data_IF_948792475663
#
_entry.id   IF_948792475663
#
_cell.length_a   1.000
_cell.length_b   1.000
_cell.length_c   1.000
_cell.angle_alpha   90.00
_cell.angle_beta   90.00
_cell.angle_gamma   90.00
#
_symmetry.space_group_name_H-M   'P 1'
#
loop_
_entity.id
_entity.type
_entity.pdbx_description
1 polymer ?
#
# COMPACT_ATOMS: atom_id res chain seq x y z
N UNK A 1 -55.26 -108.33 32.38
CA UNK A 1 -54.73 -107.30 32.81
C UNK A 1 -53.26 -107.13 32.96
N UNK A 2 -52.99 -107.88 32.46
CA UNK A 2 -50.96 -107.58 32.88
C UNK A 2 -50.21 -106.88 31.51
N UNK A 3 -51.11 -107.45 30.48
CA UNK A 3 -50.19 -107.05 29.36
C UNK A 3 -50.39 -105.55 28.63
N UNK A 4 -50.92 -104.67 29.12
CA UNK A 4 -51.09 -103.02 28.75
C UNK A 4 -50.47 -102.00 29.94
N UNK A 5 -49.97 -102.93 30.97
CA UNK A 5 -49.07 -102.01 32.00
C UNK A 5 -47.03 -101.89 31.55
N UNK A 6 -47.30 -103.08 30.94
CA UNK A 6 -46.14 -102.80 30.62
C UNK A 6 -45.54 -102.14 29.04
N UNK A 7 -46.48 -102.31 28.26
CA UNK A 7 -46.57 -101.26 27.15
C UNK A 7 -46.16 -99.80 27.13
N UNK A 8 -47.14 -99.24 28.46
CA UNK A 8 -47.25 -98.08 28.98
C UNK A 8 -45.95 -97.95 30.04
N UNK A 9 -45.16 -98.01 30.60
CA UNK A 9 -43.87 -97.84 30.89
C UNK A 9 -42.69 -97.84 30.28
N UNK A 10 -42.83 -99.23 28.89
CA UNK A 10 -41.61 -98.91 28.29
C UNK A 10 -41.78 -97.39 26.96
N UNK A 11 -43.16 -97.01 26.53
CA UNK A 11 -43.37 -95.63 26.35
C UNK A 11 -42.76 -94.49 26.72
N UNK A 12 -43.15 -94.42 28.52
CA UNK A 12 -42.74 -93.59 29.25
C UNK A 12 -41.41 -93.71 29.27
N UNK A 13 -40.41 -94.29 29.14
CA UNK A 13 -39.44 -94.83 29.21
C UNK A 13 -38.41 -94.28 28.04
N UNK A 14 -38.96 -94.80 26.83
CA UNK A 14 -38.37 -94.20 25.68
C UNK A 14 -38.82 -92.64 25.76
N UNK A 15 -39.82 -92.14 26.30
CA UNK A 15 -39.65 -90.76 25.88
C UNK A 15 -38.49 -89.85 26.89
N UNK A 16 -38.31 -90.35 27.78
CA UNK A 16 -37.41 -89.87 28.51
C UNK A 16 -35.95 -89.39 28.20
N UNK A 17 -35.63 -90.44 27.38
CA UNK A 17 -33.80 -90.32 26.53
C UNK A 17 -34.47 -89.30 24.99
N UNK A 18 -34.63 -88.06 25.80
CA UNK A 18 -34.95 -87.09 24.49
C UNK A 18 -33.28 -86.49 24.50
N UNK A 19 -32.69 -87.06 23.46
CA UNK A 19 -31.30 -86.50 23.36
C UNK A 19 -30.75 -84.79 23.22
N UNK A 20 -30.38 -84.87 24.51
CA UNK A 20 -29.47 -83.14 24.68
C UNK A 20 -28.54 -83.00 23.37
N UNK A 21 -29.39 -83.05 21.92
CA UNK A 21 -28.08 -82.50 21.12
C UNK A 21 -27.77 -80.75 21.61
N UNK A 22 -26.46 -80.67 22.09
CA UNK A 22 -26.13 -79.14 22.27
C UNK A 22 -25.44 -78.57 20.77
N UNK A 23 -26.39 -78.17 19.84
CA UNK A 23 -25.57 -77.89 18.67
C UNK A 23 -24.84 -76.40 19.25
N UNK A 24 -23.60 -76.95 19.61
CA UNK A 24 -22.74 -75.33 18.73
C UNK A 24 -23.28 -75.04 17.60
N UNK A 25 -23.46 -73.92 17.38
CA UNK A 25 -23.43 -73.66 15.99
C UNK A 25 -22.03 -73.53 15.36
N UNK A 26 -22.15 -74.21 14.28
CA UNK A 26 -21.20 -74.25 12.87
C UNK A 26 -21.16 -73.05 12.49
N UNK A 27 -20.16 -72.07 13.22
CA UNK A 27 -19.75 -70.88 12.36
C UNK A 27 -19.08 -71.75 10.74
N UNK A 28 -19.66 -71.96 10.17
CA UNK A 28 -19.10 -71.94 8.79
C UNK A 28 -18.31 -71.03 8.38
N UNK A 29 -17.65 -70.48 9.09
CA UNK A 29 -16.35 -69.75 8.07
C UNK A 29 -16.10 -71.24 7.10
N UNK A 30 -15.96 -69.72 5.59
CA UNK A 30 -15.66 -70.59 4.30
C UNK A 30 -15.02 -72.17 4.08
N UNK A 31 -14.18 -72.29 5.25
CA UNK A 31 -13.31 -73.45 5.75
C UNK A 31 -12.39 -73.21 3.80
N UNK A 32 -12.28 -72.24 3.53
CA UNK A 32 -11.35 -72.30 2.21
C UNK A 32 -10.01 -71.59 2.67
N UNK A 33 -9.78 -71.12 3.78
CA UNK A 33 -8.27 -70.67 4.24
C UNK A 33 -7.99 -69.97 3.18
N UNK A 34 -6.32 -69.53 3.55
CA UNK A 34 -5.93 -68.41 2.50
C UNK A 34 -5.74 -69.52 1.45
N UNK A 35 -5.92 -69.49 0.38
CA UNK A 35 -6.49 -69.88 -1.04
C UNK A 35 -5.25 -69.12 -1.83
N UNK A 36 -3.88 -69.86 -2.23
CA UNK A 36 -3.22 -68.77 -3.28
C UNK A 36 -3.68 -69.45 -3.76
N UNK A 37 -4.06 -68.85 -5.47
CA UNK A 37 -4.30 -69.25 -6.53
C UNK A 37 -3.29 -69.40 -7.35
N UNK A 38 -3.13 -71.01 -7.83
CA UNK A 38 -1.96 -71.34 -8.41
C UNK A 38 -2.31 -71.55 -10.25
N UNK A 39 -3.38 -70.98 -10.58
CA UNK A 39 -3.80 -70.97 -12.07
C UNK A 39 -4.35 -69.12 -12.24
N UNK A 40 -4.16 -68.61 -13.52
CA UNK A 40 -4.18 -67.05 -13.57
C UNK A 40 -5.97 -66.75 -13.45
N UNK A 41 -6.19 -65.76 -12.66
CA UNK A 41 -7.50 -65.33 -12.91
C UNK A 41 -8.30 -65.12 -14.60
N UNK A 42 -8.69 -65.70 -14.68
CA UNK A 42 -9.33 -66.02 -15.75
C UNK A 42 -11.03 -64.73 -16.05
N UNK A 43 -10.43 -63.94 -16.38
CA UNK A 43 -11.82 -62.26 -16.42
C UNK A 43 -12.54 -62.08 -17.94
N UNK A 44 -12.05 -63.01 -18.91
CA UNK A 44 -12.45 -63.11 -20.19
C UNK A 44 -14.25 -62.52 -19.94
N UNK A 45 -14.60 -61.49 -20.15
CA UNK A 45 -16.06 -61.36 -20.34
C UNK A 45 -16.82 -60.95 -18.80
N UNK A 46 -15.94 -60.85 -17.76
CA UNK A 46 -16.33 -60.69 -16.27
C UNK A 46 -15.65 -59.50 -15.91
N UNK A 47 -16.98 -59.12 -15.31
CA UNK A 47 -15.93 -57.31 -14.45
C UNK A 47 -15.86 -57.37 -12.69
N UNK A 48 -14.54 -57.01 -12.03
CA UNK A 48 -14.89 -56.94 -10.84
C UNK A 48 -15.79 -56.02 -10.26
N UNK A 49 -16.83 -55.92 -9.84
CA UNK A 49 -18.20 -55.04 -9.61
C UNK A 49 -18.01 -54.53 -7.73
N UNK A 50 -18.15 -53.64 -7.70
CA UNK A 50 -18.39 -52.97 -5.71
C UNK A 50 -17.16 -53.36 -5.06
N UNK A 51 -16.27 -53.44 -5.61
CA UNK A 51 -14.29 -53.07 -5.10
C UNK A 51 -14.75 -52.13 -4.63
N UNK A 52 -14.14 -52.09 -3.08
CA UNK A 52 -13.70 -50.60 -3.02
C UNK A 52 -12.11 -50.05 -3.52
N UNK A 53 -11.29 -50.74 -4.14
CA UNK A 53 -10.08 -50.60 -4.97
C UNK A 53 -9.33 -51.84 -5.30
N UNK A 54 -8.53 -51.99 -5.82
CA UNK A 54 -7.25 -53.06 -6.16
C UNK A 54 -5.61 -52.49 -5.55
N UNK A 55 -6.09 -53.05 -4.22
CA UNK A 55 -4.27 -53.15 -3.60
C UNK A 55 -2.94 -54.52 -4.46
N UNK A 56 -2.43 -54.08 -4.86
CA UNK A 56 -0.99 -54.61 -5.21
C UNK A 56 0.15 -54.73 -4.01
N UNK A 57 0.57 -55.69 -3.55
CA UNK A 57 1.81 -55.66 -2.53
C UNK A 57 1.44 -55.55 -1.41
N UNK A 58 0.06 -55.26 -1.07
CA UNK A 58 -0.58 -55.38 0.60
C UNK A 58 -1.72 -56.12 0.57
N UNK A 59 -2.11 -57.04 1.59
CA UNK A 59 -3.26 -57.31 1.85
C UNK A 59 -4.36 -56.41 2.29
N UNK A 60 -4.48 -55.35 2.69
CA UNK A 60 -5.41 -54.12 3.19
C UNK A 60 -5.17 -52.76 2.21
N UNK A 61 -6.79 -52.08 2.13
CA UNK A 61 -6.30 -50.78 1.30
C UNK A 61 -6.60 -50.38 2.24
N UNK A 62 -5.46 -49.05 2.52
CA UNK A 62 -5.24 -48.48 3.51
C UNK A 62 -5.76 -46.92 3.15
N UNK A 63 -6.44 -46.81 1.94
CA UNK A 63 -6.88 -45.75 2.44
C UNK A 63 -8.06 -45.77 1.11
N UNK A 64 -9.38 -45.81 1.48
CA UNK A 64 -10.61 -46.08 0.69
C UNK A 64 -11.05 -45.27 -0.62
N UNK A 65 -9.89 -44.10 -0.40
CA UNK A 65 -10.91 -43.05 -1.61
C UNK A 65 -9.52 -43.38 -3.02
N UNK A 66 -8.89 -44.15 -2.75
CA UNK A 66 -8.08 -44.65 -4.31
C UNK A 66 -8.39 -45.77 -4.79
N UNK A 67 -8.62 -45.82 -6.49
CA UNK A 67 -8.97 -46.84 -6.94
C UNK A 67 -7.54 -48.08 -7.37
N UNK A 68 -6.67 -47.57 -6.63
CA UNK A 68 -5.25 -48.56 -7.24
C UNK A 68 -4.52 -47.81 -6.08
N UNK A 69 -3.90 -49.10 -5.24
CA UNK A 69 -2.91 -48.42 -4.23
C UNK A 69 -1.87 -50.00 -4.43
N UNK A 70 -0.39 -49.14 -4.55
CA UNK A 70 0.50 -50.65 -4.76
C UNK A 70 1.91 -49.72 -3.47
N UNK A 71 1.44 -50.83 -2.79
CA UNK A 71 2.54 -50.51 -1.56
C UNK A 71 3.36 -52.06 -1.54
N UNK A 72 4.59 -51.64 -0.67
CA UNK A 72 5.69 -52.85 -0.24
C UNK A 72 6.87 -52.53 -1.14
N UNK A 73 7.94 -53.42 -0.70
CA UNK A 73 9.45 -52.81 -1.20
C UNK A 73 9.62 -52.72 -2.80
N UNK A 74 8.93 -53.66 -3.31
CA UNK A 74 9.50 -53.92 -4.43
C UNK A 74 8.47 -54.51 -5.48
N UNK A 75 7.32 -53.21 -5.64
CA UNK A 75 6.86 -52.80 -6.36
C UNK A 75 6.65 -51.55 -6.94
N UNK A 76 6.68 -51.58 -8.48
CA UNK A 76 5.98 -50.61 -9.15
C UNK A 76 4.99 -50.35 -10.39
N UNK A 77 4.44 -49.32 -10.85
CA UNK A 77 3.75 -49.16 -11.83
C UNK A 77 4.59 -48.49 -13.05
N UNK A 78 5.11 -49.98 -14.13
CA UNK A 78 5.48 -49.93 -15.44
C UNK A 78 4.68 -49.06 -16.31
N UNK A 79 4.57 -47.84 -16.79
CA UNK A 79 4.10 -47.55 -18.27
C UNK A 79 4.95 -48.07 -19.39
N UNK A 80 3.56 -48.08 -20.72
CA UNK A 80 4.80 -47.73 -22.15
C UNK A 80 5.19 -47.32 -22.37
N UNK A 81 6.83 -47.19 -22.52
CA UNK A 81 7.25 -46.09 -22.80
C UNK A 81 7.30 -46.01 -24.38
N UNK A 82 6.77 -44.74 -25.16
CA UNK A 82 7.01 -44.47 -26.12
C UNK A 82 7.75 -42.97 -26.61
N UNK A 83 8.06 -43.11 -28.22
CA UNK A 83 8.91 -42.04 -28.62
C UNK A 83 8.28 -40.67 -28.22
N UNK A 84 6.97 -40.53 -28.57
CA UNK A 84 6.24 -39.35 -28.19
C UNK A 84 4.76 -39.92 -28.41
N UNK A 85 3.72 -38.56 -28.19
CA UNK A 85 2.14 -39.55 -28.52
C UNK A 85 1.31 -39.89 -29.55
N UNK A 86 2.34 -39.31 -30.74
CA UNK A 86 1.71 -39.46 -31.80
C UNK A 86 2.01 -40.62 -32.16
N UNK A 87 2.73 -41.68 -32.00
CA UNK A 87 3.08 -42.42 -32.06
C UNK A 87 1.83 -43.94 -31.54
N UNK A 88 0.80 -43.22 -31.37
CA UNK A 88 -0.04 -43.95 -31.08
C UNK A 88 -1.72 -43.86 -31.83
N UNK A 89 -2.13 -44.66 -33.12
CA UNK A 89 -3.03 -44.21 -33.45
C UNK A 89 -4.38 -44.20 -33.28
N UNK A 90 -4.48 -44.59 -32.14
CA UNK A 90 -6.46 -44.89 -31.71
C UNK A 90 -5.69 -44.47 -30.49
N UNK A 91 -5.56 -43.25 -29.19
CA UNK A 91 -5.54 -43.40 -28.06
C UNK A 91 -7.04 -43.61 -27.48
N UNK A 92 -6.85 -44.12 -26.35
CA UNK A 92 -8.14 -43.92 -25.84
C UNK A 92 -8.43 -43.47 -24.39
N UNK A 93 -9.14 -42.75 -23.77
CA UNK A 93 -9.64 -41.92 -22.49
C UNK A 93 -8.73 -42.89 -20.96
N UNK A 94 -8.28 -42.92 -20.66
CA UNK A 94 -7.44 -43.48 -19.21
C UNK A 94 -6.41 -43.96 -19.89
N UNK A 95 -5.40 -43.97 -20.57
CA UNK A 95 -4.37 -44.12 -21.36
C UNK A 95 -3.80 -43.91 -20.72
N UNK A 96 -2.53 -44.18 -20.08
CA UNK A 96 -1.33 -43.81 -19.41
C UNK A 96 0.13 -44.28 -20.04
N UNK A 97 0.75 -42.98 -20.41
CA UNK A 97 2.23 -43.36 -21.23
C UNK A 97 3.27 -42.52 -20.51
N UNK A 98 4.41 -43.09 -20.99
CA UNK A 98 5.74 -42.15 -20.41
C UNK A 98 6.54 -41.74 -22.16
N UNK A 99 6.46 -40.52 -22.31
CA UNK A 99 7.09 -40.20 -23.35
C UNK A 99 8.73 -39.99 -23.28
N UNK A 100 9.57 -40.50 -23.86
CA UNK A 100 10.97 -40.12 -23.74
C UNK A 100 11.73 -39.53 -24.89
N UNK A 101 11.03 -38.86 -26.07
CA UNK A 101 11.03 -37.19 -26.46
C UNK A 101 11.23 -36.46 -25.26
N UNK A 102 10.62 -36.31 -24.61
CA UNK A 102 10.07 -34.94 -23.52
C UNK A 102 10.44 -35.40 -21.75
N UNK A 103 10.65 -36.55 -21.81
CA UNK A 103 10.73 -37.25 -20.24
C UNK A 103 9.18 -36.90 -19.27
N UNK A 104 8.23 -36.78 -20.01
CA UNK A 104 7.20 -36.69 -19.67
C UNK A 104 5.87 -37.51 -19.06
N UNK A 105 5.30 -37.94 -18.10
CA UNK A 105 4.02 -38.85 -18.19
C UNK A 105 2.72 -38.49 -18.69
N UNK A 106 2.01 -38.90 -19.31
CA UNK A 106 0.74 -38.54 -19.92
C UNK A 106 -0.36 -39.59 -20.15
N UNK A 107 -1.37 -38.77 -19.27
CA UNK A 107 -2.89 -39.58 -19.61
C UNK A 107 -3.77 -38.89 -21.02
N UNK A 108 -4.38 -39.76 -20.80
CA UNK A 108 -5.37 -39.67 -22.50
C UNK A 108 -6.53 -39.19 -21.71
N UNK A 109 -7.24 -37.77 -21.86
CA UNK A 109 -8.52 -37.68 -20.97
C UNK A 109 -9.34 -36.66 -21.75
N UNK A 110 -10.42 -36.51 -22.48
CA UNK A 110 -11.31 -35.82 -23.11
C UNK A 110 -10.97 -36.07 -24.71
N UNK A 111 -10.19 -37.17 -25.13
CA UNK A 111 -9.53 -37.11 -26.56
C UNK A 111 -8.14 -36.17 -26.30
N UNK A 112 -7.42 -35.72 -25.37
CA UNK A 112 -6.25 -35.12 -25.24
C UNK A 112 -5.63 -35.60 -24.38
N UNK A 113 -3.98 -35.54 -24.66
CA UNK A 113 -3.20 -35.74 -24.27
C UNK A 113 -2.72 -34.77 -23.23
N UNK A 114 -2.98 -35.08 -21.74
CA UNK A 114 -2.40 -34.41 -20.82
C UNK A 114 -1.33 -34.72 -19.95
N UNK A 115 -0.16 -33.95 -19.56
CA UNK A 115 0.95 -34.28 -18.88
C UNK A 115 0.32 -34.15 -17.46
N UNK A 116 1.17 -35.11 -16.56
CA UNK A 116 1.38 -34.81 -15.39
C UNK A 116 2.25 -34.13 -14.90
N UNK A 117 1.67 -32.81 -14.06
CA UNK A 117 2.76 -31.84 -13.19
C UNK A 117 2.98 -30.31 -14.65
N UNK A 118 2.28 -30.25 -16.10
CA UNK A 118 2.09 -29.38 -16.67
C UNK A 118 0.81 -28.19 -16.67
N UNK A 119 0.99 -27.64 -14.83
CA UNK A 119 -0.32 -26.81 -14.97
C UNK A 119 0.39 -25.40 -15.15
N UNK A 120 -0.21 -24.65 -16.21
CA UNK A 120 -0.49 -23.48 -16.35
C UNK A 120 -0.90 -22.68 -15.45
N UNK A 121 -1.05 -23.17 -14.12
CA UNK A 121 -1.34 -22.17 -13.05
C UNK A 121 -1.25 -22.97 -11.93
N UNK A 122 -0.17 -23.73 -11.66
CA UNK A 122 0.72 -24.39 -10.48
C UNK A 122 0.19 -25.75 -10.24
N UNK A 123 1.07 -26.29 -9.96
CA UNK A 123 0.85 -27.46 -8.83
C UNK A 123 2.75 -26.65 -8.33
N UNK A 124 2.93 -26.74 -7.17
CA UNK A 124 3.65 -26.07 -6.48
C UNK A 124 5.09 -26.93 -5.55
N UNK A 125 4.57 -28.18 -5.44
CA UNK A 125 5.77 -29.23 -5.10
C UNK A 125 5.47 -30.72 -5.60
N UNK A 126 6.90 -31.27 -5.86
CA UNK A 126 6.86 -32.46 -6.16
C UNK A 126 7.99 -33.08 -4.20
N UNK A 127 7.47 -34.03 -3.43
CA UNK A 127 8.73 -33.90 -2.41
C UNK A 127 9.05 -32.44 -1.50
N UNK A 128 8.16 -31.56 -1.41
CA UNK A 128 8.82 -30.95 -0.44
C UNK A 128 9.28 -29.86 -0.90
N UNK A 129 10.04 -30.13 -1.96
CA UNK A 129 10.71 -28.91 -3.08
C UNK A 129 9.87 -27.89 -3.76
N UNK A 130 9.65 -26.80 -3.43
CA UNK A 130 9.55 -25.45 -4.84
C UNK A 130 10.16 -25.53 -5.75
N UNK A 131 9.57 -25.92 -7.26
CA UNK A 131 10.53 -25.54 -8.48
C UNK A 131 10.21 -23.87 -8.52
N UNK A 132 11.11 -23.25 -8.78
CA UNK A 132 11.17 -22.15 -9.61
C UNK A 132 9.71 -21.03 -10.09
N UNK A 133 9.07 -20.09 -8.71
CA UNK A 133 7.50 -19.34 -9.30
C UNK A 133 7.91 -18.94 -9.61
N UNK A 134 7.16 -18.48 -11.31
CA UNK A 134 7.22 -17.32 -11.84
C UNK A 134 6.22 -16.89 -11.81
N UNK A 135 6.09 -15.93 -11.28
CA UNK A 135 4.65 -14.84 -10.57
C UNK A 135 4.81 -13.87 -12.34
N UNK A 136 4.07 -14.15 -13.06
CA UNK A 136 3.73 -13.63 -14.09
C UNK A 136 2.61 -12.41 -14.24
N UNK A 137 3.25 -11.23 -13.67
CA UNK A 137 2.39 -9.92 -14.03
C UNK A 137 1.66 -9.92 -15.09
N UNK A 138 0.43 -9.50 -15.47
CA UNK A 138 -0.32 -9.57 -16.72
C UNK A 138 0.54 -9.09 -17.53
N UNK A 139 0.57 -9.80 -18.79
CA UNK A 139 1.11 -9.77 -20.24
C UNK A 139 2.10 -8.17 -20.21
N UNK A 140 3.03 -7.30 -19.95
CA UNK A 140 4.04 -7.29 -20.81
C UNK A 140 4.82 -6.37 -19.29
N UNK A 141 6.29 -7.20 -19.54
CA UNK A 141 7.54 -7.40 -18.35
C UNK A 141 7.82 -6.83 -17.51
N UNK A 142 6.61 -7.05 -16.82
CA UNK A 142 6.91 -6.90 -15.54
C UNK A 142 6.51 -8.01 -14.65
N UNK A 143 7.90 -8.74 -14.23
CA UNK A 143 7.59 -10.19 -13.58
C UNK A 143 8.37 -10.16 -12.57
N UNK A 144 7.79 -10.96 -11.83
CA UNK A 144 8.59 -11.22 -10.22
C UNK A 144 9.36 -12.36 -10.16
N UNK A 145 10.40 -12.90 -10.57
CA UNK A 145 10.85 -14.47 -10.40
C UNK A 145 11.25 -14.58 -8.79
N UNK A 146 10.71 -15.84 -8.28
CA UNK A 146 11.14 -16.20 -7.24
C UNK A 146 11.63 -17.92 -7.50
N UNK A 147 13.11 -17.71 -7.67
CA UNK A 147 13.80 -18.67 -7.74
C UNK A 147 14.95 -19.21 -6.36
N UNK A 148 14.50 -20.60 -6.31
CA UNK A 148 15.23 -21.02 -5.40
C UNK A 148 16.49 -21.64 -5.77
N UNK A 149 17.47 -22.09 -5.49
CA UNK A 149 18.35 -22.58 -5.79
C UNK A 149 19.35 -22.93 -4.44
N UNK A 150 19.34 -24.53 -4.34
CA UNK A 150 19.38 -25.27 -3.06
C UNK A 150 19.05 -24.09 -2.08
N UNK A 151 19.63 -23.89 -0.32
CA UNK A 151 19.22 -22.78 0.55
C UNK A 151 19.32 -21.34 0.09
N UNK A 152 19.52 -20.60 -1.07
CA UNK A 152 19.01 -19.44 -1.15
C UNK A 152 18.39 -18.84 -2.00
N UNK A 153 16.82 -18.31 -1.35
CA UNK A 153 15.77 -17.75 -1.85
C UNK A 153 16.34 -16.43 -2.74
N UNK A 154 16.56 -16.01 -4.30
CA UNK A 154 16.42 -15.26 -5.34
C UNK A 154 15.25 -15.10 -5.53
N UNK A 155 15.00 -13.52 -5.31
CA UNK A 155 13.93 -12.51 -6.00
C UNK A 155 14.51 -11.35 -7.05
N UNK A 156 14.17 -12.31 -8.11
CA UNK A 156 14.27 -10.85 -9.11
C UNK A 156 13.32 -10.41 -9.52
N UNK A 157 13.22 -8.89 -9.95
CA UNK A 157 12.43 -8.35 -10.96
C UNK A 157 12.81 -7.51 -11.87
N UNK A 158 12.20 -7.99 -12.79
CA UNK A 158 13.26 -7.59 -14.16
C UNK A 158 11.37 -6.39 -14.80
N UNK A 159 11.70 -5.39 -13.93
CA UNK A 159 10.60 -4.59 -14.20
C UNK A 159 11.34 -2.66 -14.43
N UNK A 160 10.75 -2.23 -15.62
CA UNK A 160 10.95 -1.21 -16.52
C UNK A 160 10.30 -0.13 -15.69
N UNK A 161 9.30 -0.25 -15.03
CA UNK A 161 8.44 0.52 -14.41
C UNK A 161 8.86 0.71 -12.53
N UNK A 162 8.81 2.13 -12.23
CA UNK A 162 9.02 2.43 -11.17
C UNK A 162 7.69 1.35 -10.34
N UNK A 163 7.96 0.51 -10.12
CA UNK A 163 7.24 -0.47 -8.96
C UNK A 163 8.07 -1.25 -7.67
N UNK A 164 9.27 -0.56 -8.08
CA UNK A 164 10.42 -0.74 -6.88
C UNK A 164 10.71 0.12 -6.40
N UNK A 165 10.05 0.95 -5.73
CA UNK A 165 10.31 3.07 -5.47
C UNK A 165 10.64 2.34 -3.70
N UNK A 166 11.68 2.56 -3.08
CA UNK A 166 11.94 2.27 -1.67
C UNK A 166 11.33 3.53 -1.22
N UNK A 167 9.78 3.43 -0.73
CA UNK A 167 9.55 4.48 -0.09
C UNK A 167 10.00 4.92 1.16
N UNK A 168 10.90 4.48 1.71
CA UNK A 168 11.69 4.48 2.77
C UNK A 168 13.31 3.52 2.91
N UNK A 169 13.92 4.59 3.33
CA UNK A 169 15.51 3.98 3.51
C UNK A 169 15.96 3.59 4.99
N UNK A 170 16.42 2.75 5.40
CA UNK A 170 16.19 2.16 6.61
C UNK A 170 15.04 2.69 7.27
N UNK A 171 13.91 2.19 6.95
CA UNK A 171 12.45 2.56 7.70
C UNK A 171 12.03 3.92 8.07
N UNK A 172 12.61 4.95 7.12
CA UNK A 172 12.63 6.47 7.53
C UNK A 172 12.14 6.63 6.17
N UNK A 173 10.87 7.62 6.00
CA UNK A 173 10.34 8.20 4.74
C UNK A 173 11.76 8.86 3.66
N UNK A 174 11.69 8.33 2.52
CA UNK A 174 11.75 8.91 1.51
C UNK A 174 10.78 9.96 0.68
N UNK A 175 11.27 11.07 0.12
CA UNK A 175 10.50 12.53 -0.16
C UNK A 175 9.93 12.22 -1.97
N UNK A 176 9.10 12.16 -2.15
CA UNK A 176 8.35 11.86 -3.59
C UNK A 176 8.99 12.87 -4.52
N UNK A 177 10.02 13.93 -4.22
CA UNK A 177 10.49 14.84 -4.93
C UNK A 177 11.44 14.37 -6.01
N UNK A 178 11.20 14.44 -7.44
CA UNK A 178 11.93 14.33 -8.37
C UNK A 178 13.49 14.59 -8.41
N UNK A 179 14.45 14.09 -7.85
CA UNK A 179 15.95 14.97 -7.50
C UNK A 179 16.03 15.50 -9.33
N UNK A 180 16.69 16.32 -8.88
CA UNK A 180 17.79 17.58 -10.08
C UNK A 180 18.68 16.86 -10.26
N UNK A 181 19.36 16.95 -11.30
CA UNK A 181 20.60 16.62 -11.70
C UNK A 181 21.85 17.50 -10.64
N UNK A 182 22.70 16.83 -9.69
CA UNK A 182 23.61 17.22 -9.14
C UNK A 182 23.13 17.05 -7.42
N UNK A 183 21.67 16.99 -7.11
CA UNK A 183 20.98 16.86 -5.81
C UNK A 183 21.40 15.25 -5.89
N UNK A 184 21.76 14.72 -4.14
CA UNK A 184 21.88 13.73 -3.37
C UNK A 184 20.68 13.71 -2.01
N UNK A 185 20.33 12.58 -1.72
CA UNK A 185 19.43 12.26 -1.11
C UNK A 185 19.84 13.11 -0.01
N UNK A 186 19.93 14.17 1.15
CA UNK A 186 19.58 14.09 2.39
C UNK A 186 18.79 14.24 3.69
N UNK A 187 19.20 13.75 5.09
CA UNK A 187 18.49 13.76 5.77
C UNK A 187 17.52 15.38 6.53
N UNK A 188 16.36 15.04 5.95
CA UNK A 188 15.57 16.55 6.69
C UNK A 188 15.09 16.26 7.74
N UNK A 189 15.10 16.64 8.87
CA UNK A 189 15.08 16.73 10.11
C UNK A 189 13.29 16.97 10.61
N UNK A 190 13.02 18.41 9.91
CA UNK A 190 11.35 18.92 10.06
C UNK A 190 10.75 17.87 9.32
N UNK A 191 10.75 17.02 7.83
CA UNK A 191 10.68 16.42 6.97
C UNK A 191 10.05 14.76 7.41
N UNK A 192 11.27 14.49 8.74
CA UNK A 192 11.54 13.22 8.88
C UNK A 192 11.65 12.37 7.62
N UNK A 193 11.88 12.95 6.59
CA UNK A 193 12.35 12.45 4.99
C UNK A 193 14.34 12.21 4.65
N UNK A 194 14.26 11.30 3.92
CA UNK A 194 15.43 11.69 2.91
C UNK A 194 14.77 11.98 1.43
N UNK A 195 15.58 13.37 1.87
CA UNK A 195 15.05 13.78 0.25
C UNK A 195 15.76 14.59 -0.41
N UNK A 196 15.73 15.11 -1.80
CA UNK A 196 16.54 15.62 -2.95
C UNK A 196 17.19 16.89 -2.30
N UNK A 197 18.68 17.05 -2.21
CA UNK A 197 18.92 18.37 -1.87
C UNK A 197 20.55 18.47 -2.92
N UNK A 198 20.28 19.58 -3.40
CA UNK A 198 21.90 20.11 -3.68
C UNK A 198 22.60 20.22 -2.81
N UNK A 199 23.90 19.65 -3.00
CA UNK A 199 25.09 19.58 -2.65
C UNK A 199 25.38 21.05 -2.95
N UNK A 200 25.63 22.19 -1.92
CA UNK A 200 26.04 22.92 -2.47
C UNK A 200 27.57 23.35 -2.78
N UNK A 201 28.32 22.82 -3.63
CA UNK A 201 29.66 22.62 -3.68
C UNK A 201 30.27 23.82 -3.05
N UNK A 202 30.60 25.05 -2.76
CA UNK A 202 30.41 25.97 -2.63
C UNK A 202 29.94 26.82 -1.40
N UNK A 203 28.74 26.74 -0.25
CA UNK A 203 28.05 27.52 0.15
C UNK A 203 28.64 26.75 1.51
N UNK A 204 29.25 25.50 2.16
CA UNK A 204 29.63 25.42 2.97
C UNK A 204 31.11 25.98 3.68
N UNK A 205 31.44 27.22 2.81
CA UNK A 205 32.32 28.13 3.12
C UNK A 205 31.93 29.13 4.09
N UNK A 206 30.49 29.53 4.40
CA UNK A 206 29.78 29.80 5.82
C UNK A 206 29.70 29.03 7.09
N UNK A 207 30.18 28.93 7.44
CA UNK A 207 30.24 27.92 9.11
C UNK A 207 29.33 29.13 9.80
N UNK A 208 27.90 28.48 10.43
CA UNK A 208 27.05 29.41 10.46
C UNK A 208 27.10 30.55 11.77
N UNK A 209 28.38 30.73 11.99
CA UNK A 209 28.65 32.27 13.12
C UNK A 209 29.98 33.11 12.23
N UNK A 210 30.44 32.95 11.09
CA UNK A 210 30.91 33.72 10.47
C UNK A 210 32.34 33.13 10.67
N UNK A 211 32.57 32.25 11.67
CA UNK A 211 34.51 31.10 11.49
C UNK A 211 34.84 30.78 10.47
N UNK A 212 36.37 30.93 9.95
CA UNK A 212 36.82 30.67 9.40
C UNK A 212 36.64 29.30 8.85
N UNK A 213 36.42 28.56 8.10
CA UNK A 213 36.75 27.31 7.76
C UNK A 213 38.65 26.56 7.98
N UNK A 214 38.94 25.65 8.82
CA UNK A 214 40.32 25.19 8.73
C UNK A 214 41.05 25.00 7.59
N UNK A 215 40.18 24.41 6.38
CA UNK A 215 40.84 24.51 5.60
C UNK A 215 39.63 23.77 4.20
N UNK A 216 39.96 23.80 3.21
CA UNK A 216 39.31 23.30 1.90
C UNK A 216 39.32 22.38 1.52
N UNK A 217 38.87 21.29 1.08
CA UNK A 217 39.48 19.82 0.20
C UNK A 217 38.89 20.18 -0.90
N UNK A 218 40.01 20.41 -2.08
CA UNK A 218 39.28 20.25 -3.66
C UNK A 218 40.15 19.79 -4.52
N UNK A 219 39.62 19.08 -5.71
CA UNK A 219 40.54 18.55 -6.68
C UNK A 219 41.05 19.09 -7.19
N UNK A 220 43.02 19.03 -7.59
CA UNK A 220 43.80 19.19 -8.77
C UNK A 220 44.71 18.10 -8.96
N UNK A 221 43.82 18.39 -10.55
CA UNK A 221 44.56 16.97 -11.78
C UNK A 221 43.84 15.61 -11.42
N UNK A 222 42.63 15.85 -10.77
CA UNK A 222 41.93 14.72 -10.39
C UNK A 222 42.02 13.86 -8.99
N UNK A 223 43.22 14.42 -8.49
CA UNK A 223 43.24 14.23 -6.89
C UNK A 223 42.81 15.02 -5.66
N UNK A 224 42.49 14.48 -4.38
CA UNK A 224 41.86 15.37 -3.75
C UNK A 224 42.96 15.99 -2.98
N UNK A 225 42.87 17.12 -2.93
CA UNK A 225 44.21 17.77 -2.11
C UNK A 225 43.27 18.97 -1.21
N UNK A 226 43.94 19.20 -0.10
CA UNK A 226 43.78 19.88 1.31
C UNK A 226 44.76 21.20 0.68
N UNK A 227 43.53 22.52 0.92
CA UNK A 227 44.25 23.91 0.85
C UNK A 227 43.87 23.96 2.31
N UNK A 228 45.22 24.58 3.19
CA UNK A 228 44.64 25.34 4.83
C UNK A 228 44.11 26.65 4.37
N UNK A 229 44.05 27.36 5.11
CA UNK A 229 43.35 28.25 5.88
C UNK A 229 44.63 29.13 5.45
N UNK A 230 45.62 29.04 5.82
CA UNK A 230 46.79 29.83 5.68
C UNK A 230 47.01 30.28 4.15
N UNK A 231 46.26 29.73 3.07
CA UNK A 231 46.78 29.72 1.75
C UNK A 231 45.32 30.54 0.98
N UNK A 232 44.35 30.55 1.61
CA UNK A 232 43.24 31.16 1.50
C UNK A 232 42.86 32.80 2.27
N UNK A 233 42.66 33.81 0.89
CA UNK A 233 42.23 35.08 1.23
C UNK A 233 40.72 35.13 1.47
N UNK A 234 40.68 35.77 2.99
CA UNK A 234 39.33 35.95 3.66
C UNK A 234 39.09 37.32 3.22
N UNK A 235 37.65 37.87 3.47
CA UNK A 235 36.69 39.09 3.21
C UNK A 235 37.41 40.08 4.14
N UNK A 236 37.52 39.00 5.62
CA UNK A 236 38.21 40.22 6.69
C UNK A 236 39.74 40.22 6.62
N UNK A 237 40.27 39.32 5.91
CA UNK A 237 42.02 39.48 5.45
C UNK A 237 41.77 40.63 4.62
N UNK A 238 41.24 41.14 3.64
CA UNK A 238 40.90 42.00 2.67
C UNK A 238 40.32 43.03 3.14
N UNK A 239 39.86 43.05 3.92
CA UNK A 239 39.43 44.63 5.04
C UNK A 239 40.45 44.90 6.10
N UNK A 240 41.19 43.52 6.35
CA UNK A 240 42.47 44.50 7.27
C UNK A 240 43.58 44.94 6.99
N UNK A 241 43.80 44.29 5.76
CA UNK A 241 44.54 44.32 4.66
C UNK A 241 44.30 46.42 3.91
N UNK A 242 42.71 46.65 3.45
CA UNK A 242 42.48 47.84 3.21
C UNK A 242 42.33 49.15 4.22
N UNK A 243 42.30 48.72 5.49
CA UNK A 243 42.11 49.15 6.64
C UNK A 243 43.64 49.99 6.94
N UNK A 244 45.12 48.92 6.50
CA UNK A 244 46.24 50.03 6.39
C UNK A 244 46.65 50.39 5.13
N UNK A 245 46.02 50.92 4.37
CA UNK A 245 46.08 51.58 2.79
C UNK A 245 44.58 52.88 2.84
N UNK A 246 43.47 53.08 3.52
CA UNK A 246 42.62 53.95 3.53
C UNK A 246 41.87 54.22 4.48
N UNK A 247 42.30 54.54 5.27
CA UNK A 247 41.54 54.48 7.01
C UNK A 247 40.36 55.84 6.57
N UNK A 248 39.42 55.87 6.87
CA UNK A 248 38.11 56.71 6.88
C UNK A 248 39.17 58.15 7.89
N UNK A 249 39.60 58.15 8.33
CA UNK A 249 40.32 58.98 9.78
C UNK A 249 41.33 59.94 8.47
N UNK A 250 41.82 59.15 7.71
CA UNK A 250 43.19 59.62 6.87
C UNK A 250 42.48 60.63 5.81
N UNK A 251 41.36 60.04 5.14
CA UNK A 251 40.71 60.36 4.15
C UNK A 251 39.96 61.56 4.42
N UNK A 252 39.43 61.80 5.44
CA UNK A 252 38.56 62.76 5.99
C UNK A 252 39.61 63.78 6.59
N UNK A 253 40.76 63.49 7.32
CA UNK A 253 42.30 64.47 7.38
C UNK A 253 42.40 64.65 6.22
N UNK A 254 42.43 64.34 5.11
CA UNK A 254 43.15 64.93 3.77
C UNK A 254 41.92 65.55 3.26
N UNK A 255 40.26 65.16 3.57
CA UNK A 255 39.91 66.52 2.93
C UNK A 255 39.42 67.67 4.11
N UNK A 256 39.71 67.58 5.09
CA UNK A 256 39.42 68.94 6.02
C UNK A 256 40.74 70.13 5.46
N UNK A 257 41.87 69.91 5.11
CA UNK A 257 42.59 70.73 3.85
C UNK A 257 41.98 71.93 3.14
N UNK A 258 41.61 70.54 2.48
CA UNK A 258 40.29 71.17 0.94
C UNK A 258 38.97 71.69 1.51
N UNK A 259 38.69 71.43 2.44
CA UNK A 259 37.41 72.58 3.17
C UNK A 259 37.47 73.77 3.48
N UNK A 260 37.54 74.74 2.54
CA UNK A 260 37.76 76.25 2.13
C UNK A 260 37.11 76.96 3.50
N UNK A 261 36.16 76.56 4.06
CA UNK A 261 35.25 77.64 5.13
C UNK A 261 36.35 78.15 5.82
N UNK A 262 36.83 77.40 6.61
CA UNK A 262 37.55 77.68 7.92
C UNK A 262 39.16 78.19 7.62
N UNK A 263 39.65 77.63 6.92
CA UNK A 263 40.66 79.09 6.53
C UNK A 263 40.67 80.46 5.73
N UNK A 264 39.49 79.91 5.06
CA UNK A 264 38.80 82.03 4.15
C UNK A 264 38.89 82.55 5.61
N UNK A 265 37.42 82.25 6.29
CA UNK A 265 37.29 82.87 7.33
C UNK A 265 38.38 83.16 8.10
N UNK A 266 39.55 82.42 8.32
CA UNK A 266 40.38 82.90 9.10
C UNK A 266 42.24 84.17 8.21
N UNK A 267 41.66 83.91 6.90
CA UNK A 267 42.48 84.82 6.73
C UNK A 267 42.71 85.58 5.55
N UNK A 268 40.37 86.58 5.93
CA UNK A 268 39.94 87.27 5.82
C UNK A 268 39.39 88.38 7.32
N UNK A 269 40.20 88.59 8.10
CA UNK A 269 39.32 89.29 9.30
C UNK A 269 38.51 90.37 8.83
N UNK A 270 37.00 90.42 9.05
CA UNK A 270 36.59 91.45 8.80
C UNK A 270 36.74 92.38 9.66
N UNK A 271 37.19 92.24 10.94
CA UNK A 271 37.65 92.93 12.31
C UNK A 271 38.31 94.05 11.54
N UNK A 272 39.73 93.48 10.79
CA UNK A 272 41.08 94.43 9.97
C UNK A 272 40.39 95.44 8.99
N UNK A 273 39.33 94.60 8.13
CA UNK A 273 38.77 95.78 7.03
C UNK A 273 38.23 96.66 7.62
N UNK A 274 37.18 96.43 8.40
CA UNK A 274 36.26 97.69 9.17
C UNK A 274 36.78 98.40 9.63
N UNK A 275 38.01 98.09 10.86
CA UNK A 275 38.94 98.55 11.49
C UNK A 275 40.08 99.99 10.52
N UNK A 276 40.81 99.14 9.45
CA UNK A 276 40.86 100.05 8.77
C UNK A 276 40.15 101.23 8.02
N UNK A 277 38.86 100.91 7.60
CA UNK A 277 37.76 101.43 6.95
C UNK A 277 37.30 102.82 8.18
N UNK A 278 37.34 102.15 9.23
CA UNK A 278 37.06 103.16 10.18
C UNK A 278 37.65 104.88 10.36
N UNK A 279 39.19 104.55 10.34
CA UNK A 279 39.86 106.04 10.19
C UNK A 279 39.36 106.75 9.05
N UNK A 280 39.13 106.31 8.30
CA UNK A 280 38.70 106.77 6.62
C UNK A 280 37.13 107.96 6.69
N UNK A 281 36.05 107.33 8.10
CA UNK A 281 34.70 108.21 8.72
C UNK A 281 35.15 109.00 9.19
N UNK A 282 35.34 109.98 8.90
CA UNK A 282 35.10 111.29 10.07
C UNK A 282 33.71 111.97 9.52
N UNK A 283 32.55 111.30 9.98
CA UNK A 283 31.19 111.91 9.99
C UNK A 283 31.26 113.20 10.45
N UNK A 284 31.81 114.37 10.75
CA UNK A 284 31.58 115.56 10.49
C UNK A 284 32.16 116.23 9.25
N UNK A 285 33.00 115.63 8.81
CA UNK A 285 33.48 116.87 7.90
C UNK A 285 32.92 116.27 5.97
N UNK A 286 31.71 115.31 5.83
CA UNK A 286 31.41 114.78 4.84
C UNK A 286 29.92 115.33 4.59
N UNK A 287 29.55 115.59 5.51
CA UNK A 287 28.00 116.30 5.47
C UNK A 287 27.84 117.83 4.80
N UNK A 288 28.96 118.19 4.72
CA UNK A 288 29.18 119.68 4.47
C UNK A 288 29.77 119.71 2.76
N UNK A 289 30.16 118.88 2.32
CA UNK A 289 30.89 118.91 1.02
C UNK A 289 29.59 118.06 0.28
N UNK A 290 29.03 117.02 0.81
CA UNK A 290 28.59 115.99 -0.15
C UNK A 290 26.97 116.47 0.47
N UNK A 291 25.91 117.47 -0.87
CA UNK A 291 24.09 117.44 -0.19
C UNK A 291 24.37 115.63 -0.79
N UNK A 292 23.11 115.09 0.25
CA UNK A 292 22.53 114.02 -0.26
C UNK A 292 21.73 114.00 -1.35
N UNK A 293 21.09 115.44 -2.05
CA UNK A 293 20.22 115.75 -2.96
C UNK A 293 21.41 115.49 -4.12
N UNK A 294 22.13 116.01 -4.19
CA UNK A 294 23.02 116.24 -5.55
C UNK A 294 23.45 114.47 -6.07
N UNK A 295 23.65 113.89 -5.06
CA UNK A 295 24.00 112.65 -4.64
C UNK A 295 23.10 111.54 -5.86
N UNK A 296 21.63 111.87 -5.05
CA UNK A 296 20.43 110.86 -5.36
C UNK A 296 20.09 111.67 -6.85
N UNK A 297 20.41 112.87 -7.32
CA UNK A 297 20.10 113.05 -8.93
C UNK A 297 20.90 112.50 -9.37
N UNK A 298 22.26 112.60 -9.13
CA UNK A 298 23.45 111.87 -10.17
C UNK A 298 23.71 110.46 -10.31
N UNK A 299 22.79 109.89 -9.19
CA UNK A 299 22.85 108.28 -9.60
C UNK A 299 21.29 107.89 -9.72
N UNK A 300 20.47 108.66 -9.94
CA UNK A 300 19.50 108.75 -10.41
C UNK A 300 19.03 107.95 -12.22
N UNK A 301 20.82 108.69 -12.93
CA UNK A 301 21.29 108.00 -14.49
C UNK A 301 21.45 107.17 -14.33
N UNK A 302 22.22 106.30 -13.01
CA UNK A 302 23.10 105.26 -13.18
C UNK A 302 21.79 103.95 -12.38
N UNK A 303 21.42 104.24 -11.72
CA UNK A 303 20.39 103.29 -11.24
C UNK A 303 19.03 102.67 -11.74
N UNK A 304 19.15 102.36 -13.29
CA UNK A 304 18.08 101.56 -14.08
C UNK A 304 18.05 99.89 -13.33
N UNK A 305 17.49 99.79 -11.84
CA UNK A 305 16.84 98.48 -11.90
C UNK A 305 16.64 97.79 -12.86
N UNK A 306 15.78 98.14 -13.99
CA UNK A 306 15.38 97.98 -15.15
C UNK A 306 16.55 97.15 -15.99
N UNK A 307 17.51 98.20 -16.29
CA UNK A 307 18.87 97.93 -17.05
C UNK A 307 19.49 96.53 -16.60
N UNK A 308 19.86 96.62 -15.43
CA UNK A 308 20.30 95.35 -14.97
C UNK A 308 20.02 94.13 -14.46
N UNK A 309 18.46 94.30 -14.29
CA UNK A 309 17.79 93.02 -13.93
C UNK A 309 17.61 92.26 -15.54
N UNK A 310 18.05 93.11 -16.26
CA UNK A 310 17.45 92.34 -18.15
C UNK A 310 19.43 91.72 -17.95
N UNK A 311 19.81 91.91 -17.97
CA UNK A 311 21.51 91.41 -18.24
C UNK A 311 22.42 90.64 -17.84
N UNK A 312 22.01 90.12 -16.44
CA UNK A 312 21.92 88.98 -15.17
C UNK A 312 20.47 88.07 -15.20
N UNK A 313 19.76 87.80 -15.81
CA UNK A 313 18.78 87.25 -15.88
C UNK A 313 19.30 85.93 -14.78
N UNK A 314 18.93 86.03 -13.33
CA UNK A 314 18.85 85.16 -12.97
C UNK A 314 18.76 83.13 -13.11
N UNK A 315 17.35 83.95 -14.06
CA UNK A 315 16.85 82.86 -14.49
C UNK A 315 17.74 82.56 -16.03
N UNK A 316 18.83 83.03 -16.42
CA UNK A 316 19.39 82.83 -17.80
C UNK A 316 20.66 81.51 -16.58
N UNK A 317 21.21 81.59 -16.05
CA UNK A 317 21.88 81.07 -15.16
C UNK A 317 21.34 80.11 -14.35
N UNK A 318 20.02 79.89 -13.79
CA UNK A 318 19.78 78.95 -13.56
C UNK A 318 19.17 77.89 -14.68
N UNK A 319 18.57 78.28 -15.75
CA UNK A 319 18.44 77.70 -16.83
C UNK A 319 19.18 77.23 -17.79
N UNK A 320 20.61 77.50 -17.67
CA UNK A 320 22.02 76.86 -17.99
C UNK A 320 22.64 76.05 -17.44
N UNK A 321 21.76 76.24 -15.91
CA UNK A 321 22.98 75.22 -14.80
C UNK A 321 22.17 73.86 -14.33
N UNK A 322 21.02 74.34 -15.12
CA UNK A 322 20.06 73.01 -15.21
C UNK A 322 20.55 71.43 -15.96
N UNK A 323 21.16 71.81 -17.32
CA UNK A 323 22.01 71.01 -18.05
C UNK A 323 23.56 70.53 -17.29
N UNK A 324 23.70 71.38 -16.43
CA UNK A 324 25.12 71.04 -15.75
C UNK A 324 25.20 70.90 -14.55
N UNK A 325 23.84 70.68 -13.54
CA UNK A 325 23.39 69.97 -12.19
C UNK A 325 23.54 68.54 -12.58
N UNK A 326 24.32 67.83 -12.44
CA UNK A 326 24.89 66.24 -12.97
C UNK A 326 23.81 65.39 -11.91
N UNK A 327 23.23 65.98 -11.12
CA UNK A 327 22.54 65.51 -9.98
C UNK A 327 21.39 65.25 -10.51
N UNK A 328 20.37 66.23 -11.39
CA UNK A 328 19.25 66.09 -11.71
C UNK A 328 19.09 64.76 -13.12
N UNK A 329 20.49 64.90 -14.25
CA UNK A 329 20.68 64.49 -15.24
C UNK A 329 20.73 62.67 -14.39
N UNK A 330 21.47 62.42 -13.53
CA UNK A 330 21.52 61.22 -13.05
C UNK A 330 20.45 60.32 -11.94
N UNK A 331 19.73 61.47 -11.75
CA UNK A 331 17.91 61.25 -11.01
C UNK A 331 17.23 60.88 -12.21
N UNK A 332 16.96 61.41 -13.54
CA UNK A 332 16.36 61.49 -14.34
C UNK A 332 16.98 60.02 -15.20
N UNK A 333 18.24 59.61 -15.10
CA UNK A 333 18.86 58.44 -15.52
C UNK A 333 18.67 57.09 -14.48
N UNK A 334 18.36 57.50 -13.24
CA UNK A 334 18.23 56.77 -12.63
C UNK A 334 16.64 56.18 -12.66
N UNK A 335 15.70 56.96 -12.76
CA UNK A 335 14.24 56.39 -12.58
C UNK A 335 13.55 56.27 -13.97
N UNK A 336 14.79 56.35 -15.48
CA UNK A 336 14.43 55.62 -16.46
C UNK A 336 15.22 54.23 -16.41
N UNK A 337 16.68 54.37 -15.70
CA UNK A 337 16.83 52.58 -15.33
C UNK A 337 15.40 51.51 -14.39
N UNK A 338 15.31 52.83 -13.67
CA UNK A 338 14.28 51.67 -12.53
C UNK A 338 13.12 51.66 -13.35
N UNK A 339 12.29 52.37 -14.13
CA UNK A 339 10.80 51.88 -15.13
C UNK A 339 11.64 50.83 -16.31
N UNK A 340 13.04 50.92 -16.98
CA UNK A 340 13.18 50.13 -17.90
C UNK A 340 13.70 48.02 -16.79
N UNK A 341 13.92 48.43 -15.63
CA UNK A 341 14.00 47.21 -14.85
C UNK A 341 12.20 46.60 -14.44
N UNK A 342 11.63 47.59 -14.13
CA UNK A 342 10.26 47.54 -14.18
C UNK A 342 9.46 46.62 -15.30
N UNK A 343 9.99 47.03 -16.53
CA UNK A 343 9.28 46.85 -17.60
C UNK A 343 10.07 45.30 -18.05
N UNK A 344 11.36 45.33 -17.62
CA UNK A 344 11.94 43.82 -18.33
C UNK A 344 12.13 42.77 -17.06
N UNK A 345 11.67 42.88 -16.13
CA UNK A 345 11.36 42.49 -14.54
C UNK A 345 10.30 42.36 -14.37
N UNK A 346 9.03 42.93 -14.99
CA UNK A 346 7.52 42.28 -15.23
C UNK A 346 7.33 41.25 -14.67
N UNK A 347 6.99 41.05 -13.69
CA UNK A 347 6.26 39.70 -12.97
C UNK A 347 5.02 38.82 -13.67
N UNK A 348 4.70 40.30 -14.10
CA UNK A 348 3.72 39.72 -14.77
C UNK A 348 3.51 39.22 -16.51
N UNK A 349 5.12 39.20 -17.12
CA UNK A 349 4.95 38.93 -18.07
C UNK A 349 5.67 37.19 -18.18
N UNK A 350 6.50 36.95 -17.09
CA UNK A 350 6.53 35.45 -16.01
C UNK A 350 5.32 35.03 -16.29
N UNK A 351 4.35 35.60 -15.22
CA UNK A 351 3.27 34.84 -14.82
C UNK A 351 2.41 34.83 -15.53
N UNK A 352 2.18 35.46 -16.75
CA UNK A 352 1.51 35.18 -18.26
C UNK A 352 1.96 33.99 -19.03
N UNK A 353 3.01 34.25 -18.94
CA UNK A 353 3.91 32.90 -20.11
C UNK A 353 3.06 31.33 -19.43
N UNK A 354 3.49 31.48 -17.47
CA UNK A 354 2.88 30.39 -16.88
C UNK A 354 1.38 30.07 -17.03
N UNK A 355 1.25 31.15 -16.83
CA UNK A 355 -0.37 31.45 -17.03
C UNK A 355 -1.56 30.70 -18.11
N UNK A 356 -0.21 30.81 -19.47
CA UNK A 356 -0.88 30.01 -20.66
C UNK A 356 -1.16 28.59 -20.68
N UNK A 357 0.39 28.04 -19.79
CA UNK A 357 0.53 26.97 -19.67
C UNK A 357 -0.49 26.03 -18.47
N UNK A 358 -0.42 26.75 -17.57
CA UNK A 358 -1.31 26.36 -16.62
C UNK A 358 -3.14 26.59 -16.34
N UNK A 359 -3.78 27.01 -17.43
CA UNK A 359 -4.85 27.28 -17.61
C UNK A 359 -5.27 26.96 -19.07
N UNK A 360 -4.74 26.25 -19.51
CA UNK A 360 -4.77 25.66 -21.21
C UNK A 360 -6.28 24.83 -20.88
N UNK A 361 -7.47 25.39 -21.70
CA UNK A 361 -8.30 24.21 -21.62
C UNK A 361 -7.90 22.72 -21.81
N UNK A 362 -7.16 22.38 -22.39
CA UNK A 362 -6.55 20.72 -22.52
C UNK A 362 -6.16 20.62 -21.18
N UNK A 363 -5.56 20.86 -19.87
CA UNK A 363 -5.43 20.67 -18.74
C UNK A 363 -6.64 19.99 -17.81
N UNK A 364 -7.51 21.37 -18.20
CA UNK A 364 -8.59 21.14 -17.29
C UNK A 364 -9.50 20.17 -18.21
N UNK A 365 -9.49 20.22 -19.43
CA UNK A 365 -9.97 18.86 -19.74
C UNK A 365 -9.62 17.50 -19.51
N UNK A 366 -8.28 17.21 -19.42
CA UNK A 366 -7.30 16.09 -19.22
C UNK A 366 -7.50 15.60 -17.64
N UNK A 367 -7.92 16.68 -17.01
CA UNK A 367 -8.34 16.45 -15.33
C UNK A 367 -9.58 15.99 -15.59
N UNK A 368 -10.82 16.48 -16.34
CA UNK A 368 -12.01 16.15 -16.13
C UNK A 368 -12.08 14.46 -16.26
N UNK A 369 -11.91 14.28 -17.69
CA UNK A 369 -11.50 12.75 -18.47
C UNK A 369 -10.92 12.20 -17.57
N UNK A 370 -9.42 12.12 -16.24
CA UNK A 370 -9.13 11.67 -15.75
C UNK A 370 -10.05 11.08 -14.18
N UNK A 371 -11.00 12.23 -14.15
CA UNK A 371 -11.54 11.99 -13.01
C UNK A 371 -13.25 11.31 -13.56
N UNK A 372 -13.23 11.26 -14.78
CA UNK A 372 -14.40 10.15 -15.41
C UNK A 372 -13.76 8.89 -15.43
N UNK A 373 -12.69 8.57 -15.65
CA UNK A 373 -11.85 7.78 -15.82
C UNK A 373 -11.71 6.57 -14.72
N UNK A 374 -11.70 7.51 -13.41
CA UNK A 374 -11.64 6.96 -11.86
C UNK A 374 -13.03 6.92 -11.85
N UNK A 375 -14.15 7.45 -12.09
CA UNK A 375 -15.48 7.26 -11.65
C UNK A 375 -15.64 5.94 -12.05
N UNK A 376 -15.19 5.19 -13.62
CA UNK A 376 -15.47 4.59 -14.34
C UNK A 376 -14.92 3.25 -13.51
N UNK A 377 -14.11 3.46 -13.51
CA UNK A 377 -13.01 2.69 -12.67
C UNK A 377 -12.80 2.31 -11.01
N UNK A 378 -13.43 2.94 -10.61
CA UNK A 378 -13.82 3.15 -8.96
C UNK A 378 -15.62 2.88 -8.65
N UNK A 379 -15.74 2.15 -9.86
CA UNK A 379 -17.98 2.17 -9.69
C UNK A 379 -17.82 0.82 -8.90
N UNK A 380 -18.93 1.39 -7.56
CA UNK A 380 -18.60 1.11 -6.31
C UNK A 380 -19.68 -0.27 -6.75
N UNK A 381 -20.60 0.10 -7.98
CA UNK A 381 -21.71 -0.88 -8.69
C UNK A 381 -20.55 -2.24 -8.85
N UNK A 382 -19.30 -2.12 -9.85
CA UNK A 382 -18.97 -3.18 -10.24
C UNK A 382 -18.06 -3.95 -9.08
N UNK A 383 -17.48 -3.29 -7.87
CA UNK A 383 -17.01 -3.88 -6.82
C UNK A 383 -17.82 -4.36 -6.19
N UNK A 384 -19.01 -3.69 -5.99
CA UNK A 384 -20.35 -4.96 -5.09
C UNK A 384 -20.66 -6.17 -6.06
N UNK A 385 -20.49 -5.73 -7.25
CA UNK A 385 -21.01 -7.22 -8.47
C UNK A 385 -19.96 -8.09 -8.44
N UNK A 386 -18.60 -7.75 -8.34
CA UNK A 386 -17.78 -8.63 -8.03
C UNK A 386 -17.58 -9.38 -6.48
N UNK A 387 -17.56 -8.67 -5.74
CA UNK A 387 -17.97 -9.36 -4.63
C UNK A 387 -19.25 -9.86 -3.79
N UNK A 388 -19.96 -9.74 -4.94
CA UNK A 388 -21.45 -10.72 -4.90
C UNK A 388 -20.81 -12.22 -4.86
N UNK A 389 -20.06 -12.74 -5.82
CA UNK A 389 -19.40 -13.63 -5.89
C UNK A 389 -18.43 -14.49 -4.60
N UNK A 390 -18.19 -13.31 -4.14
CA UNK A 390 -17.26 -14.33 -2.98
C UNK A 390 -17.93 -13.48 -1.67
N UNK A 391 -18.98 -13.13 -1.10
CA UNK A 391 -19.84 -13.46 -0.31
C UNK A 391 -20.11 -15.16 -0.35
N UNK A 392 -19.50 -15.47 0.42
CA UNK A 392 -19.37 -16.88 1.17
C UNK A 392 -20.55 -16.70 2.43
N UNK A 393 -20.48 -15.85 3.01
CA UNK A 393 -21.89 -15.40 4.19
C UNK A 393 -23.16 -15.85 3.77
N UNK A 394 -23.87 -15.37 2.47
CA UNK A 394 -25.23 -15.70 2.32
C UNK A 394 -25.63 -16.99 2.03
N UNK A 395 -24.53 -18.00 1.52
CA UNK A 395 -24.19 -19.26 1.41
C UNK A 395 -24.74 -19.90 2.85
N UNK A 396 -23.10 -19.43 3.55
CA UNK A 396 -23.39 -20.17 4.82
C UNK A 396 -24.56 -19.60 5.50
N UNK A 397 -25.21 -18.30 5.57
CA UNK A 397 -26.67 -17.94 6.72
C UNK A 397 -27.50 -18.77 5.68
N UNK A 398 -27.91 -19.23 4.06
CA UNK A 398 -28.78 -20.00 3.52
C UNK A 398 -28.69 -21.20 4.10
N UNK A 399 -27.55 -21.89 4.67
CA UNK A 399 -27.31 -23.14 4.88
C UNK A 399 -27.29 -23.45 6.98
N UNK A 400 -27.64 -22.23 6.93
CA UNK A 400 -27.99 -22.39 8.55
C UNK A 400 -29.38 -21.81 8.76
N UNK A 401 -30.26 -21.18 7.60
CA UNK A 401 -31.42 -21.42 7.68
C UNK A 401 -32.01 -22.58 7.40
N UNK A 402 -31.43 -23.41 6.73
CA UNK A 402 -31.67 -24.84 6.33
C UNK A 402 -31.45 -25.90 7.12
N UNK A 403 -30.85 -25.59 7.93
CA UNK A 403 -30.34 -26.82 9.14
C UNK A 403 -31.32 -26.51 10.32
N UNK A 404 -31.76 -25.13 10.47
CA UNK A 404 -32.56 -24.48 11.45
C UNK A 404 -34.05 -25.07 11.35
N UNK A 405 -34.29 -25.33 9.75
CA UNK A 405 -35.64 -25.78 9.18
C UNK A 405 -35.85 -27.03 9.60
N UNK A 406 -34.56 -27.82 9.15
CA UNK A 406 -34.56 -29.46 9.43
C UNK A 406 -34.79 -29.68 10.86
N UNK A 407 -34.20 -29.16 11.96
CA UNK A 407 -34.03 -29.28 13.38
C UNK A 407 -35.39 -29.23 13.78
N UNK A 408 -36.10 -27.57 13.41
CA UNK A 408 -37.67 -27.76 13.33
C UNK A 408 -38.38 -28.73 13.43
N UNK A 409 -38.20 -29.30 11.52
CA UNK A 409 -39.20 -30.77 11.02
C UNK A 409 -39.03 -31.72 11.53
N UNK A 410 -37.79 -31.96 12.37
CA UNK A 410 -37.40 -33.06 13.16
C UNK A 410 -37.69 -33.25 14.35
N UNK A 411 -37.59 -31.93 15.35
CA UNK A 411 -38.27 -31.74 16.49
C UNK A 411 -39.73 -31.38 16.90
N UNK A 412 -40.15 -31.64 15.72
CA UNK A 412 -41.71 -30.49 15.70
C UNK A 412 -41.88 -31.17 17.23
N UNK A 413 -42.72 -30.71 17.76
CA UNK A 413 -43.57 -31.02 19.33
C UNK A 413 -44.70 -31.80 19.29
N UNK A 414 -45.60 -31.24 17.78
CA UNK A 414 -46.44 -32.71 17.29
C UNK A 414 -46.10 -33.81 17.06
N UNK A 415 -45.01 -34.46 16.22
CA UNK A 415 -44.55 -35.62 15.94
C UNK A 415 -44.24 -36.56 17.14
N UNK A 416 -43.37 -35.90 17.78
CA UNK A 416 -43.22 -36.16 19.24
C UNK A 416 -44.85 -36.59 20.25
N UNK A 417 -45.24 -35.15 20.01
CA UNK A 417 -46.62 -36.15 20.78
C UNK A 417 -47.80 -36.91 19.90
N UNK A 418 -47.32 -37.18 18.76
CA UNK A 418 -48.60 -38.61 18.39
C UNK A 418 -47.63 -39.66 18.30
N UNK A 419 -46.15 -40.07 18.50
CA UNK A 419 -45.35 -41.05 18.55
C UNK A 419 -46.14 -41.20 19.97
N UNK A 420 -45.64 -40.90 21.20
CA UNK A 420 -45.98 -40.81 22.12
C UNK A 420 -47.40 -40.86 22.84
N UNK A 421 -48.68 -40.74 22.06
CA UNK A 421 -49.76 -40.99 21.87
C UNK A 421 -49.80 -42.39 21.99
N UNK A 422 -49.09 -43.09 21.27
CA UNK A 422 -49.15 -45.16 20.77
C UNK A 422 -48.99 -45.57 21.88
N UNK A 423 -47.77 -44.84 23.11
CA UNK A 423 -47.13 -45.36 24.36
C UNK A 423 -48.02 -45.22 25.31
N UNK A 424 -48.94 -43.71 25.24
CA UNK A 424 -49.07 -42.96 26.65
C UNK A 424 -49.99 -44.35 27.07
N UNK A 425 -49.81 -45.13 28.16
CA UNK A 425 -50.44 -46.55 29.18
C UNK A 425 -51.38 -46.10 29.47
N UNK A 426 -51.78 -44.78 30.27
CA UNK A 426 -52.99 -43.86 30.85
C UNK A 426 -54.01 -44.36 30.03
N UNK A 427 -54.10 -44.64 28.52
CA UNK A 427 -56.00 -44.60 28.15
C UNK A 427 -55.87 -46.21 28.15
N UNK A 428 -54.84 -47.29 27.77
CA UNK A 428 -54.91 -48.75 27.78
C UNK A 428 -55.71 -49.44 28.98
N UNK A 429 -54.95 -48.36 30.00
CA UNK A 429 -55.09 -48.61 31.63
C UNK A 429 -56.83 -48.55 31.90
N UNK A 430 -56.64 -46.88 31.46
CA UNK A 430 -58.13 -46.64 31.18
C UNK A 430 -59.18 -47.79 30.92
N UNK A 431 -58.98 -48.31 29.70
CA UNK A 431 -60.11 -49.35 29.21
C UNK A 431 -59.99 -50.18 29.66
N UNK A 432 -58.75 -51.09 30.20
CA UNK A 432 -58.52 -52.21 30.85
C UNK A 432 -59.27 -52.34 32.01
N UNK A 433 -59.43 -51.01 32.78
CA UNK A 433 -59.95 -50.62 34.10
C UNK A 433 -61.06 -50.63 34.23
N UNK A 434 -61.67 -49.52 33.03
CA UNK A 434 -63.46 -49.52 32.54
C UNK A 434 -63.95 -50.94 32.44
N UNK A 435 -62.43 -52.21 31.78
CA UNK A 435 -63.49 -53.57 31.29
C UNK A 435 -63.58 -53.91 32.48
N UNK A 436 -62.60 -54.28 33.39
CA UNK A 436 -62.90 -54.85 34.55
C UNK A 436 -63.87 -54.49 35.53
N UNK A 437 -64.00 -53.39 35.16
CA UNK A 437 -65.23 -52.61 36.34
C UNK A 437 -66.58 -53.25 35.84
N UNK A 438 -66.75 -53.26 34.42
CA UNK A 438 -68.04 -53.89 33.84
C UNK A 438 -68.15 -55.37 34.07
N UNK A 439 -67.05 -56.48 33.86
CA UNK A 439 -67.18 -57.59 34.01
C UNK A 439 -67.38 -57.82 35.69
N UNK A 440 -66.75 -56.79 36.87
CA UNK A 440 -67.04 -57.03 38.29
C UNK A 440 -69.05 -56.88 38.35
N UNK A 441 -69.32 -55.51 37.93
CA UNK A 441 -70.79 -55.09 37.95
C UNK A 441 -71.42 -56.58 37.11
N UNK A 442 -71.00 -57.15 36.00
CA UNK A 442 -71.87 -58.57 35.30
C UNK A 442 -71.99 -59.77 36.31
N UNK A 443 -70.39 -59.77 37.38
CA UNK A 443 -70.69 -61.00 38.10
C UNK A 443 -70.83 -60.95 39.13
N UNK A 444 -70.55 -59.68 40.10
CA UNK A 444 -71.05 -59.48 41.29
C UNK A 444 -72.44 -58.56 40.86
N UNK A 445 -73.00 -58.91 40.34
CA UNK A 445 -74.55 -58.32 40.29
C UNK A 445 -75.38 -58.26 41.52
N UNK A 446 -75.54 -57.07 42.17
CA UNK A 446 -76.27 -57.27 43.30
C UNK A 446 -77.62 -58.37 43.46
N UNK A 447 -78.35 -58.42 41.90
CA UNK A 447 -79.27 -59.29 42.23
C UNK A 447 -78.93 -60.64 42.84
N UNK A 448 -77.62 -61.29 42.03
CA UNK A 448 -76.99 -62.30 42.08
C UNK A 448 -77.07 -62.52 43.40
N UNK A 449 -76.19 -61.87 43.70
CA UNK A 449 -75.65 -62.26 45.38
C UNK A 449 -76.96 -61.74 45.99
N UNK A 450 -77.85 -61.22 45.85
CA UNK A 450 -78.91 -61.23 47.13
C UNK A 450 -79.93 -62.76 47.05
N UNK A 451 -80.00 -62.89 45.62
CA UNK A 451 -80.61 -64.45 45.53
C UNK A 451 -79.62 -65.63 46.24
N UNK A 452 -78.50 -65.40 46.16
CA UNK A 452 -78.04 -66.11 47.10
C UNK A 452 -77.97 -66.25 48.33
N UNK A 453 -77.96 -64.94 48.93
CA UNK A 453 -78.33 -64.48 50.21
C UNK A 453 -79.81 -64.98 50.92
N UNK A 454 -80.50 -64.61 50.00
CA UNK A 454 -82.23 -64.98 49.94
C UNK A 454 -82.18 -66.40 50.01
N UNK A 455 -81.51 -67.43 49.68
CA UNK A 455 -81.89 -68.63 49.92
C UNK A 455 -81.15 -69.60 50.77
N UNK A 456 -80.05 -68.93 50.69
CA UNK A 456 -79.33 -69.30 52.70
C UNK A 456 -80.05 -68.87 53.59
N UNK A 457 -80.76 -67.60 53.70
CA UNK A 457 -82.00 -67.71 54.82
C UNK A 457 -83.07 -67.99 55.18
N UNK A 458 -83.35 -68.60 53.75
CA UNK A 458 -84.83 -69.68 53.50
C UNK A 458 -84.13 -70.91 54.00
N UNK A 459 -83.23 -71.39 54.28
CA UNK A 459 -82.60 -72.47 54.74
C UNK A 459 -81.87 -72.83 55.94
N UNK A 460 -82.06 -71.78 56.62
CA UNK A 460 -82.20 -71.35 58.34
C UNK A 460 -83.30 -71.17 58.88
#
# INVERSE_FOLDING_TARGET
>A
MRKTIHRRILLSIVMLFSIGLTVKAQNFGDNLGKHIATDTLRMRGHYIMNAAGVAIGSSTMINGSVALQIDGADKALLLPRIPDTSAIMSPVNGMLIYSFSDDKLYVRQGGVWTTFGSFANGVTTLNGQVGAITLTGNAGNNTITVAQTGGTITISANNTVALWNANRLMGRYLSNAVPAAGQVLMWNNTNQAWEPTSINTLNNLNLSNGLKSDSIVTTLNGVLRKIPASDILFITDTAAMLNKYLRLSDTAAMLNGYARKTALDAKLNIADTAAMLASYLRAASISGLLRTSDTAAMLSGYLKAAALNGKLNVSDTANMLVNYAKAQRMLDSLAAMQNRLNDKFNISDTAGLFGSYIRSQAFLDSLVNVQGRLNAKLDVSDTANMLLNYVRVQRFLDSLSDVQLRMNTKLDKADTAQMLSNYAKTQHMLDSLTNVQSRLNTKLNWADTSSMLANYLKSQ
#
